data_IF_183233823616
#
_entry.id   IF_183233823616
#
_cell.length_a   1.000
_cell.length_b   1.000
_cell.length_c   1.000
_cell.angle_alpha   90.00
_cell.angle_beta   90.00
_cell.angle_gamma   90.00
#
_symmetry.space_group_name_H-M   'P 1'
#
loop_
_entity.id
_entity.type
_entity.pdbx_description
1 polymer ?
#
# COMPACT_ATOMS: atom_id res chain seq x y z
N UNK A 1 -5.38 4.50 -11.64
CA UNK A 1 -4.58 3.57 -12.69
C UNK A 1 -3.89 3.62 -13.33
N UNK A 2 -4.78 4.11 -14.58
CA UNK A 2 -4.02 4.01 -16.09
C UNK A 2 -3.81 4.95 -16.10
N UNK A 3 -3.59 6.06 -15.87
CA UNK A 3 -2.90 7.22 -15.92
C UNK A 3 -1.85 7.50 -15.59
N UNK A 4 -1.21 6.49 -14.72
CA UNK A 4 0.03 6.43 -13.67
C UNK A 4 0.95 5.28 -14.84
N UNK A 5 0.26 4.06 -14.80
CA UNK A 5 0.88 3.34 -15.70
C UNK A 5 0.73 3.50 -16.96
N UNK A 6 0.13 4.18 -18.19
CA UNK A 6 0.50 5.13 -19.31
C UNK A 6 1.81 5.76 -19.24
N UNK A 7 1.87 6.51 -17.85
CA UNK A 7 2.93 7.20 -17.87
C UNK A 7 4.16 6.72 -17.09
N UNK A 8 4.12 5.66 -17.35
CA UNK A 8 5.53 4.19 -16.91
C UNK A 8 5.62 5.03 -15.64
N UNK A 9 4.65 5.14 -14.51
CA UNK A 9 4.87 5.23 -13.26
C UNK A 9 4.27 4.49 -12.11
N UNK A 10 5.02 3.62 -11.39
CA UNK A 10 4.32 3.64 -9.82
C UNK A 10 3.01 4.30 -9.29
N UNK A 11 2.45 3.20 -9.33
CA UNK A 11 0.81 3.73 -8.27
C UNK A 11 1.13 3.51 -6.75
N UNK A 12 0.63 4.48 -5.96
CA UNK A 12 0.79 4.03 -4.64
C UNK A 12 -0.97 4.23 -4.20
N UNK A 13 -1.47 3.48 -3.69
CA UNK A 13 -2.49 3.49 -2.89
C UNK A 13 -2.55 3.58 -1.52
N UNK A 14 -2.97 4.96 -0.79
CA UNK A 14 -2.77 5.39 0.64
C UNK A 14 -4.21 4.62 1.34
N UNK A 15 -4.05 4.92 3.17
CA UNK A 15 -4.96 4.56 3.68
C UNK A 15 -5.89 3.39 3.35
N UNK A 16 -5.05 2.36 3.13
CA UNK A 16 -5.84 0.88 3.16
C UNK A 16 -6.02 0.49 4.70
N UNK A 17 -7.18 0.13 4.90
CA UNK A 17 -7.37 -0.22 6.42
C UNK A 17 -8.70 -1.38 6.19
N UNK A 18 -8.96 -1.98 5.72
CA UNK A 18 -9.96 -3.04 5.42
C UNK A 18 -8.99 -4.14 4.26
N UNK A 19 -9.66 -5.35 4.41
CA UNK A 19 -9.54 -6.12 3.63
C UNK A 19 -10.37 -5.70 2.10
N UNK A 20 -11.23 -5.68 2.53
CA UNK A 20 -12.04 -5.06 0.99
C UNK A 20 -11.53 -3.92 0.34
N UNK A 21 -11.07 -2.75 0.97
CA UNK A 21 -10.13 -1.86 0.13
C UNK A 21 -9.09 -2.70 -0.32
N UNK A 22 -8.38 -3.41 0.19
CA UNK A 22 -7.20 -4.32 -0.27
C UNK A 22 -7.48 -4.98 -1.69
N UNK A 23 -8.63 -5.65 -1.38
CA UNK A 23 -9.03 -6.23 -2.73
C UNK A 23 -9.67 -5.81 -3.75
N UNK A 24 -9.96 -5.09 -3.71
CA UNK A 24 -10.47 -3.95 -4.74
C UNK A 24 -9.02 -3.40 -5.45
N UNK A 25 -8.36 -2.62 -4.71
CA UNK A 25 -7.29 -2.04 -5.19
C UNK A 25 -6.36 -3.16 -5.87
N UNK A 26 -6.31 -4.28 -5.37
CA UNK A 26 -5.52 -5.45 -6.13
C UNK A 26 -6.60 -5.84 -7.39
N UNK A 27 -7.68 -6.08 -7.47
CA UNK A 27 -8.32 -6.42 -8.73
C UNK A 27 -8.12 -4.83 -9.70
N UNK A 28 -8.15 -3.69 -9.07
CA UNK A 28 -8.14 -2.66 -10.12
C UNK A 28 -6.50 -2.70 -10.09
N UNK A 29 -5.55 -3.59 -10.24
CA UNK A 29 -3.98 -3.70 -10.45
C UNK A 29 -2.83 -3.10 -9.47
N UNK A 30 -3.50 -2.12 -8.37
CA UNK A 30 -2.23 -1.44 -8.25
C UNK A 30 -1.40 -1.95 -7.77
N UNK A 31 -0.29 -1.09 -7.43
CA UNK A 31 1.66 -1.73 -7.26
C UNK A 31 1.70 -1.63 -5.80
N UNK A 32 1.37 -0.70 -5.35
CA UNK A 32 1.57 -0.56 -3.45
C UNK A 32 0.63 -0.06 -2.93
N UNK A 33 0.26 -0.96 -1.65
CA UNK A 33 -0.81 -0.01 -0.52
C UNK A 33 0.06 -0.03 0.45
N UNK A 34 -0.65 1.33 1.07
CA UNK A 34 0.14 1.76 2.68
C UNK A 34 -1.19 1.89 3.20
N UNK A 35 -1.35 1.49 4.55
CA UNK A 35 -2.05 1.90 5.29
C UNK A 35 -2.40 0.75 6.46
N UNK A 36 -2.83 1.22 8.06
CA UNK A 36 -3.57 0.44 8.88
C UNK A 36 -3.69 -1.09 8.81
N UNK A 37 -3.78 -1.52 7.97
CA UNK A 37 -4.13 -3.09 7.53
C UNK A 37 -3.07 -3.63 7.72
N UNK A 38 -1.78 -2.95 7.20
CA UNK A 38 -0.67 -3.78 6.62
C UNK A 38 -0.06 -3.28 8.17
N UNK A 39 0.26 -1.75 8.39
CA UNK A 39 1.21 -1.47 9.25
C UNK A 39 1.21 -0.09 9.84
N UNK A 40 0.08 0.62 11.15
CA UNK A 40 0.39 1.65 11.89
C UNK A 40 2.02 2.61 11.40
N UNK A 41 1.87 3.31 11.39
CA UNK A 41 2.82 4.46 10.92
C UNK A 41 3.78 4.41 12.64
N UNK A 42 5.15 4.21 12.19
CA UNK A 42 5.75 3.49 13.28
C UNK A 42 7.35 4.64 13.71
N UNK A 43 8.01 5.15 14.88
CA UNK A 43 8.73 5.49 15.00
C UNK A 43 10.41 4.85 14.37
N UNK A 44 11.12 5.54 14.23
CA UNK A 44 12.24 5.10 13.40
C UNK A 44 13.05 3.54 13.83
N UNK A 45 12.94 3.24 15.04
CA UNK A 45 13.64 2.11 15.58
C UNK A 45 12.42 1.25 15.97
N UNK A 46 11.56 1.36 15.60
CA UNK A 46 10.88 0.13 15.54
C UNK A 46 10.66 -0.07 13.60
N UNK A 47 10.43 0.82 12.92
CA UNK A 47 10.07 0.49 11.83
C UNK A 47 11.57 0.01 11.27
N UNK A 48 12.49 0.42 11.54
CA UNK A 48 13.91 -0.93 11.37
C UNK A 48 14.06 -2.35 12.02
N UNK A 49 13.16 -1.89 12.96
CA UNK A 49 13.21 -3.55 13.79
C UNK A 49 11.75 -4.42 13.38
N UNK A 50 10.85 -3.68 12.35
CA UNK A 50 9.78 -4.14 11.49
C UNK A 50 9.88 -5.51 10.60
N UNK A 51 9.95 -6.42 11.19
CA UNK A 51 9.82 -7.65 10.36
C UNK A 51 8.24 -8.09 9.58
N UNK A 52 8.41 -7.72 8.10
CA UNK A 52 7.05 -7.88 7.65
C UNK A 52 6.91 -9.52 7.16
N UNK A 53 7.94 -10.22 6.97
CA UNK A 53 8.22 -11.92 7.00
C UNK A 53 7.83 -12.59 8.39
#
# INVERSE_FOLDING_TARGET
MDLGHTLGMTVVAEWIETENQRKILQELGCDIGQGYLVAAAMPESEARSWNWR
#
